data_IF_583144685249
#
_entry.id   IF_583144685249
#
_cell.length_a   1.000
_cell.length_b   1.000
_cell.length_c   1.000
_cell.angle_alpha   90.00
_cell.angle_beta   90.00
_cell.angle_gamma   90.00
#
_symmetry.space_group_name_H-M   'P 1'
#
loop_
_entity.id
_entity.type
_entity.pdbx_description
1 polymer ?
#
# COMPACT_ATOMS: atom_id res chain seq x y z
N UNK A 1 13.61 12.07 -2.06
CA UNK A 1 13.52 13.16 -1.28
C UNK A 1 14.56 13.07 0.11
N UNK A 2 15.33 14.32 0.49
CA UNK A 2 16.33 14.22 1.39
C UNK A 2 15.61 14.48 2.99
N UNK A 3 16.22 14.08 3.87
CA UNK A 3 15.59 14.23 4.98
C UNK A 3 15.15 15.61 5.83
N UNK A 4 16.74 16.67 5.03
CA UNK A 4 16.14 17.69 5.52
C UNK A 4 15.11 18.52 4.44
N UNK A 5 14.60 18.14 3.16
CA UNK A 5 14.02 18.60 2.48
C UNK A 5 12.61 18.28 3.12
N UNK A 6 12.30 16.85 3.54
CA UNK A 6 11.59 16.24 4.23
C UNK A 6 11.32 17.11 5.99
N UNK A 7 11.84 16.95 6.04
CA UNK A 7 11.87 17.86 7.79
C UNK A 7 11.40 19.71 7.23
N UNK A 8 11.97 20.40 6.37
CA UNK A 8 11.61 21.34 6.27
C UNK A 8 10.20 22.02 5.78
N UNK A 9 9.83 20.75 4.90
CA UNK A 9 8.39 20.62 4.35
C UNK A 9 7.08 20.52 5.53
N UNK A 10 7.96 19.74 6.25
CA UNK A 10 6.78 19.21 7.30
C UNK A 10 7.29 20.06 8.72
N UNK A 11 8.14 21.02 8.99
CA UNK A 11 7.96 22.40 10.05
C UNK A 11 8.92 21.74 11.27
N UNK A 12 9.83 20.24 10.99
CA UNK A 12 10.30 19.45 11.93
C UNK A 12 12.07 19.87 12.21
N UNK A 13 12.90 19.55 12.81
CA UNK A 13 14.02 19.30 12.65
C UNK A 13 14.48 17.95 11.57
N UNK A 14 15.22 17.90 10.80
CA UNK A 14 15.90 16.94 10.28
C UNK A 14 16.58 15.65 11.26
N UNK A 15 16.90 15.99 12.50
CA UNK A 15 17.04 15.08 13.20
C UNK A 15 16.09 14.34 13.81
N UNK A 16 14.69 14.88 13.91
CA UNK A 16 13.46 14.52 14.57
C UNK A 16 13.20 13.48 13.36
N UNK A 17 13.30 13.71 12.14
CA UNK A 17 13.18 13.05 11.09
C UNK A 17 13.66 11.66 11.24
N UNK A 18 14.88 11.61 11.41
CA UNK A 18 16.21 10.59 11.72
C UNK A 18 15.88 9.69 12.99
N UNK A 19 15.63 10.44 14.12
CA UNK A 19 14.48 9.96 15.35
C UNK A 19 13.22 8.73 14.77
N UNK A 20 12.74 9.30 14.09
CA UNK A 20 11.28 8.77 13.85
C UNK A 20 11.67 7.12 12.63
N UNK A 21 12.45 7.40 11.67
CA UNK A 21 12.76 6.57 10.86
C UNK A 21 13.99 5.39 11.97
N UNK A 22 14.58 5.82 12.86
CA UNK A 22 15.32 4.76 13.72
C UNK A 22 14.15 4.09 14.88
N UNK A 23 13.04 4.58 14.95
CA UNK A 23 12.54 3.99 16.09
C UNK A 23 12.53 4.42 17.36
N UNK A 24 13.16 5.51 17.66
CA UNK A 24 13.37 6.18 18.99
C UNK A 24 11.99 6.92 18.68
N UNK A 25 11.67 7.46 18.21
CA UNK A 25 10.62 8.81 18.61
C UNK A 25 9.56 8.46 18.32
N UNK A 26 7.80 7.98 18.57
CA UNK A 26 7.16 8.27 17.54
C UNK A 26 6.71 10.07 17.21
N UNK A 27 6.36 10.00 16.31
CA UNK A 27 5.77 11.50 16.07
C UNK A 27 4.13 11.67 16.27
N UNK A 28 3.58 12.94 16.47
CA UNK A 28 2.24 12.71 16.41
C UNK A 28 1.29 12.80 15.63
N UNK A 29 -0.30 12.25 16.05
CA UNK A 29 -0.89 12.30 14.80
C UNK A 29 -0.66 13.41 13.75
N UNK A 30 -0.98 14.18 13.88
CA UNK A 30 -0.50 15.68 13.03
C UNK A 30 0.20 15.60 11.76
N UNK A 31 1.72 15.35 12.76
CA UNK A 31 2.64 14.88 11.60
C UNK A 31 2.82 13.86 10.62
N UNK A 32 2.42 12.45 11.57
CA UNK A 32 1.94 11.35 10.29
C UNK A 32 0.75 11.87 9.50
N UNK A 33 -0.15 12.50 9.43
CA UNK A 33 -1.23 12.40 8.43
C UNK A 33 -0.18 13.46 7.51
N UNK A 34 0.46 14.65 7.85
CA UNK A 34 1.45 15.70 7.26
C UNK A 34 2.55 15.00 5.99
N UNK A 35 3.14 14.01 6.77
CA UNK A 35 4.06 13.66 6.55
C UNK A 35 3.61 12.25 5.24
N UNK A 36 2.45 11.87 5.42
CA UNK A 36 1.53 11.14 4.08
C UNK A 36 1.25 12.13 2.85
N UNK A 37 1.06 13.14 3.46
CA UNK A 37 0.81 14.59 1.76
C UNK A 37 1.91 14.30 1.53
N UNK A 38 2.79 14.89 2.63
CA UNK A 38 4.30 15.19 1.32
C UNK A 38 4.53 14.24 0.64
N UNK A 39 4.71 12.90 1.11
CA UNK A 39 5.60 12.02 0.80
C UNK A 39 4.39 11.22 -0.61
N UNK A 40 3.27 11.48 -0.61
CA UNK A 40 2.24 11.36 -1.45
C UNK A 40 2.10 9.94 -1.34
N UNK A 41 1.79 9.11 -0.37
CA UNK A 41 1.53 7.93 0.14
C UNK A 41 0.46 7.75 1.31
N UNK A 42 -0.33 6.53 1.36
CA UNK A 42 -1.33 6.16 2.24
C UNK A 42 -0.51 6.30 3.83
N UNK A 43 -1.62 6.53 4.56
CA UNK A 43 -0.92 6.45 6.03
C UNK A 43 -0.99 5.03 6.20
N UNK A 44 -1.73 3.95 6.01
CA UNK A 44 -1.79 2.40 5.89
C UNK A 44 -0.01 1.86 5.63
N UNK A 45 0.56 2.31 4.25
CA UNK A 45 1.63 2.46 3.74
C UNK A 45 2.37 2.80 4.67
N UNK A 46 2.75 4.03 5.74
CA UNK A 46 3.79 5.00 6.45
C UNK A 46 3.51 4.32 7.71
N UNK A 47 2.12 3.47 8.09
CA UNK A 47 2.58 2.96 9.41
C UNK A 47 2.78 1.19 8.97
N UNK A 48 2.42 0.62 8.23
CA UNK A 48 2.86 -0.98 7.60
C UNK A 48 3.99 -0.94 7.30
N UNK A 49 4.55 0.06 5.62
CA UNK A 49 5.06 0.04 4.92
C UNK A 49 4.76 -1.13 4.09
N UNK A 50 3.83 -1.83 3.88
CA UNK A 50 2.82 -2.28 2.93
C UNK A 50 2.23 -1.35 1.86
N UNK A 51 2.61 -1.41 0.66
CA UNK A 51 1.95 -0.53 -0.78
C UNK A 51 0.65 -0.54 -0.53
N UNK A 52 -0.13 0.45 -0.89
CA UNK A 52 -1.73 0.36 -1.30
C UNK A 52 -1.58 -0.76 -1.92
N UNK A 53 -2.52 -1.99 -1.72
CA UNK A 53 -2.74 -2.92 -2.72
C UNK A 53 -3.57 -2.46 -3.94
N UNK A 54 -3.14 -3.36 -4.81
CA UNK A 54 -3.73 -2.66 -5.81
C UNK A 54 -5.29 -2.67 -5.82
N UNK A 55 -6.06 -1.33 -6.20
CA UNK A 55 -7.50 -1.91 -5.97
C UNK A 55 -8.46 -3.01 -6.74
N UNK A 56 -7.81 -3.13 -7.45
CA UNK A 56 -8.61 -4.82 -8.12
C UNK A 56 -8.33 -5.83 -7.58
N UNK A 57 -6.95 -6.06 -7.05
CA UNK A 57 -6.78 -7.33 -5.80
C UNK A 57 -7.03 -7.25 -4.31
N UNK A 58 -7.14 -5.54 -3.81
CA UNK A 58 -8.30 -5.81 -2.72
C UNK A 58 -9.71 -6.11 -2.78
N UNK A 59 -10.50 -5.43 -4.12
CA UNK A 59 -11.73 -5.96 -4.42
C UNK A 59 -11.35 -7.51 -4.32
N UNK A 60 -11.08 -7.96 -5.20
CA UNK A 60 -11.04 -9.19 -5.18
C UNK A 60 -10.64 -9.94 -4.16
N UNK A 61 -9.76 -9.70 -2.71
CA UNK A 61 -9.02 -10.36 -1.89
C UNK A 61 -10.84 -10.15 -0.82
N UNK A 62 -11.11 -9.14 -0.35
CA UNK A 62 -12.43 -8.55 0.09
C UNK A 62 -13.87 -9.64 -0.35
N UNK A 63 -14.08 -9.76 -1.63
CA UNK A 63 -15.26 -10.83 -1.81
C UNK A 63 -14.65 -12.34 -1.64
N UNK A 64 -13.30 -12.43 -2.01
CA UNK A 64 -12.90 -13.89 -1.62
C UNK A 64 -13.25 -14.12 -0.07
N UNK A 65 -12.79 -13.33 0.63
CA UNK A 65 -12.88 -13.48 2.01
C UNK A 65 -14.33 -13.51 2.74
N UNK A 66 -15.15 -13.37 1.92
CA UNK A 66 -16.64 -13.05 2.11
C UNK A 66 -16.89 -14.77 1.84
N UNK A 67 -16.46 -15.14 0.60
CA UNK A 67 -17.33 -16.62 -0.14
C UNK A 67 -16.88 -18.05 0.91
N UNK A 68 -17.67 -18.87 0.64
CA UNK A 68 -17.55 -20.11 1.40
C UNK A 68 -16.34 -20.57 0.67
N UNK A 69 -15.48 -21.44 2.00
CA UNK A 69 -14.37 -22.26 1.13
C UNK A 69 -14.30 -22.72 0.34
N UNK A 70 -15.10 -23.62 -0.51
CA UNK A 70 -15.48 -24.54 -1.28
C UNK A 70 -15.53 -23.41 -2.60
N UNK A 71 -16.40 -22.30 -2.44
CA UNK A 71 -16.77 -21.23 -3.48
C UNK A 71 -15.71 -20.66 -4.02
N UNK A 72 -14.86 -20.46 -3.00
CA UNK A 72 -13.59 -19.81 -2.99
C UNK A 72 -12.50 -20.56 -4.05
N UNK A 73 -12.10 -21.83 -3.64
CA UNK A 73 -10.92 -22.82 -4.10
C UNK A 73 -11.71 -22.55 -6.20
N UNK A 74 -13.18 -22.60 -6.17
CA UNK A 74 -13.87 -22.55 -7.46
C UNK A 74 -13.34 -21.47 -8.22
N UNK A 75 -13.52 -20.36 -7.18
CA UNK A 75 -13.38 -19.21 -7.88
C UNK A 75 -11.99 -18.77 -8.10
N UNK A 76 -11.01 -18.94 -7.48
CA UNK A 76 -9.56 -19.31 -7.77
C UNK A 76 -9.04 -20.05 -8.95
N UNK A 77 -9.96 -21.22 -9.29
CA UNK A 77 -9.93 -22.28 -10.32
C UNK A 77 -9.88 -21.05 -11.67
N UNK A 78 -11.00 -20.27 -11.66
CA UNK A 78 -11.68 -19.91 -13.08
C UNK A 78 -10.44 -18.59 -13.19
N UNK A 79 -10.68 -17.88 -12.47
CA UNK A 79 -9.55 -16.91 -12.35
C UNK A 79 -8.06 -17.23 -13.01
N UNK A 80 -7.52 -18.05 -12.60
CA UNK A 80 -6.08 -18.73 -12.98
C UNK A 80 -6.41 -19.49 -14.56
N UNK A 81 -7.75 -19.90 -15.02
CA UNK A 81 -7.94 -20.49 -16.81
C UNK A 81 -8.47 -18.82 -17.23
N UNK A 82 -8.83 -18.22 -16.72
CA UNK A 82 -9.02 -16.87 -17.45
C UNK A 82 -7.69 -16.21 -17.87
N UNK A 83 -6.36 -16.41 -16.85
CA UNK A 83 -5.71 -15.62 -17.00
C UNK A 83 -4.53 -16.32 -17.88
N UNK A 84 -4.90 -17.39 -18.11
CA UNK A 84 -4.06 -18.20 -19.02
C UNK A 84 -4.47 -17.94 -20.23
N UNK A 85 -6.01 -17.96 -20.40
CA UNK A 85 -6.34 -18.22 -21.48
C UNK A 85 -6.24 -16.16 -22.37
N UNK A 86 -6.19 -15.64 -21.16
CA UNK A 86 -5.72 -13.90 -22.14
C UNK A 86 -4.63 -13.96 -22.29
N UNK A 87 -3.27 -14.43 -21.41
CA UNK A 87 -2.15 -14.52 -22.40
C UNK A 87 -1.92 -15.37 -23.64
N UNK A 88 -2.40 -16.19 -23.33
CA UNK A 88 -2.44 -16.88 -25.19
C UNK A 88 -3.34 -15.88 -26.01
N UNK A 89 -4.45 -15.06 -26.01
CA UNK A 89 -4.40 -14.58 -26.98
C UNK A 89 -3.73 -12.95 -26.97
N UNK A 90 -2.52 -13.08 -26.34
CA UNK A 90 -1.71 -11.87 -26.62
C UNK A 90 -2.27 -10.20 -26.81
N UNK A 91 -1.14 -8.92 -26.85
CA UNK A 91 -1.95 -8.16 -26.76
C UNK A 91 -3.08 -7.34 -27.69
N UNK A 92 -4.03 -7.23 -27.08
CA UNK A 92 -4.67 -6.63 -28.06
C UNK A 92 -4.22 -5.08 -28.91
N UNK A 93 -3.77 -4.91 -30.63
CA UNK A 93 -2.85 -4.79 -30.73
C UNK A 93 -3.91 -2.72 -31.06
#
# INVERSE_FOLDING_TARGET
MSREQLAEQLGITAQYVSDIEQGKKCMSMSIFVEMSQVLGVGLDFLAHGTPPEDPAVDRLERHLRQTSPLDRELAAHMLLLALEAAEAMGPEE
#
